data_IF_056050113350
#
_entry.id   IF_056050113350
#
_cell.length_a   1.000
_cell.length_b   1.000
_cell.length_c   1.000
_cell.angle_alpha   90.00
_cell.angle_beta   90.00
_cell.angle_gamma   90.00
#
_symmetry.space_group_name_H-M   'P 1'
#
loop_
_entity.id
_entity.type
_entity.pdbx_description
1 polymer ?
#
# COMPACT_ATOMS: atom_id res chain seq x y z
N UNK A 1 -3.02 -16.00 -15.01
CA UNK A 1 -3.09 -14.74 -14.10
C UNK A 1 -4.17 -13.91 -13.37
N UNK A 2 -3.50 -13.56 -12.45
CA UNK A 2 -4.05 -12.34 -11.04
C UNK A 2 -5.13 -11.69 -11.79
N UNK A 3 -6.28 -11.69 -10.95
CA UNK A 3 -7.42 -10.76 -11.33
C UNK A 3 -6.79 -9.07 -10.87
N UNK A 4 -7.42 -8.06 -11.80
CA UNK A 4 -6.66 -6.84 -11.61
C UNK A 4 -7.52 -6.60 -10.09
N UNK A 5 -8.59 -6.68 -9.52
CA UNK A 5 -9.26 -6.59 -8.06
C UNK A 5 -8.48 -7.25 -6.90
N UNK A 6 -7.99 -8.73 -7.83
CA UNK A 6 -6.98 -8.94 -6.44
C UNK A 6 -5.81 -8.53 -6.57
N UNK A 7 -5.31 -7.85 -7.43
CA UNK A 7 -3.91 -7.04 -6.90
C UNK A 7 -3.94 -5.29 -6.05
N UNK A 8 -5.36 -5.27 -6.26
CA UNK A 8 -5.39 -3.46 -5.88
C UNK A 8 -5.95 -4.31 -4.29
N UNK A 9 -6.08 -5.19 -4.25
CA UNK A 9 -6.55 -6.08 -2.37
C UNK A 9 -4.98 -6.36 -1.91
N UNK A 10 -4.30 -6.47 -2.81
CA UNK A 10 -2.95 -7.04 -2.02
C UNK A 10 -2.16 -5.76 -2.09
N UNK A 11 -2.16 -4.71 -2.74
CA UNK A 11 -1.49 -3.44 -2.31
C UNK A 11 -2.35 -2.84 -1.02
N UNK A 12 -3.53 -2.94 -0.68
CA UNK A 12 -4.34 -2.05 -0.11
C UNK A 12 -4.03 -2.48 0.97
N UNK A 13 -3.85 -3.78 1.48
CA UNK A 13 -3.70 -5.07 2.98
C UNK A 13 -2.05 -4.25 3.04
N UNK A 14 -1.25 -4.15 2.58
CA UNK A 14 -0.15 -4.44 2.74
C UNK A 14 0.41 -2.75 3.42
N UNK A 15 -0.28 -2.03 2.54
CA UNK A 15 -0.70 -0.23 3.23
C UNK A 15 -1.60 -0.66 4.98
N UNK A 16 -2.47 -1.63 4.91
CA UNK A 16 -3.02 -1.59 6.06
C UNK A 16 -2.49 -1.96 7.03
N UNK A 17 -1.79 -3.21 7.17
CA UNK A 17 -1.07 -3.71 7.85
C UNK A 17 0.43 -3.17 8.55
N UNK A 18 0.63 -2.41 7.37
CA UNK A 18 1.98 -1.58 7.78
C UNK A 18 1.67 0.08 8.61
N UNK A 19 0.25 0.11 8.59
CA UNK A 19 0.03 1.67 9.03
C UNK A 19 -0.64 1.28 10.27
N UNK A 20 -1.40 0.25 10.76
CA UNK A 20 -2.27 -0.20 11.90
C UNK A 20 -1.06 -0.34 13.07
N UNK A 21 -1.74 -0.04 14.32
CA UNK A 21 -1.05 -0.74 15.36
C UNK A 21 -1.20 -2.01 15.90
N UNK A 22 -0.63 -3.33 15.55
CA UNK A 22 -0.73 -4.81 15.95
C UNK A 22 -0.39 -4.77 17.68
N UNK A 23 -0.77 -5.48 18.36
CA UNK A 23 -0.53 -5.69 20.14
C UNK A 23 1.26 -5.97 19.71
N UNK A 24 1.65 -6.21 19.06
CA UNK A 24 3.84 -6.61 19.39
C UNK A 24 4.55 -5.72 18.26
N UNK A 25 3.65 -5.24 17.27
CA UNK A 25 4.14 -4.12 16.75
C UNK A 25 3.64 -3.10 16.09
N UNK A 26 4.29 -1.89 16.45
CA UNK A 26 4.08 -0.53 16.43
C UNK A 26 4.25 -0.33 14.84
N UNK A 27 2.78 0.81 15.10
CA UNK A 27 2.64 1.09 13.60
C UNK A 27 3.82 1.78 12.69
N UNK A 28 4.10 1.67 11.66
CA UNK A 28 5.48 2.14 10.58
C UNK A 28 5.13 3.28 10.16
N UNK A 29 3.92 3.64 9.79
CA UNK A 29 3.25 5.15 9.43
C UNK A 29 2.67 4.93 7.80
N UNK A 30 2.46 5.96 7.41
CA UNK A 30 1.73 5.65 6.09
C UNK A 30 3.04 5.96 5.07
N UNK A 31 4.01 7.06 6.02
CA UNK A 31 5.19 7.19 4.95
C UNK A 31 6.06 5.65 4.51
N UNK A 32 6.66 4.79 5.90
CA UNK A 32 6.71 3.86 5.69
C UNK A 32 6.12 2.67 4.50
N UNK A 33 4.91 3.00 4.72
CA UNK A 33 3.83 1.73 3.87
C UNK A 33 4.25 2.39 1.98
N UNK A 34 4.31 3.78 2.00
CA UNK A 34 4.36 3.73 0.69
C UNK A 34 5.69 3.83 0.29
N UNK A 35 6.82 4.05 0.95
CA UNK A 35 8.01 4.02 0.37
C UNK A 35 8.15 1.92 0.23
N UNK A 36 7.81 1.12 0.82
CA UNK A 36 7.83 -0.09 0.68
C UNK A 36 7.09 -0.41 -0.45
N UNK A 37 6.08 -0.03 -1.09
CA UNK A 37 4.97 -0.79 -2.65
C UNK A 37 5.31 0.08 -3.35
N UNK A 38 5.98 1.22 -3.19
CA UNK A 38 6.77 2.00 -4.61
C UNK A 38 7.94 1.41 -4.79
N UNK A 39 9.10 0.99 -3.88
CA UNK A 39 10.35 0.19 -3.59
C UNK A 39 10.05 -1.19 -4.26
N UNK A 40 9.07 -1.94 -4.29
CA UNK A 40 8.89 -3.16 -5.02
C UNK A 40 7.73 -3.31 -6.50
N UNK A 41 7.32 -1.99 -6.77
CA UNK A 41 6.37 -1.56 -7.84
C UNK A 41 6.90 -1.99 -9.20
N UNK A 42 6.25 -3.08 -9.84
CA UNK A 42 6.12 -3.83 -11.14
C UNK A 42 7.39 -5.09 -10.85
N UNK A 43 7.61 -5.41 -9.24
CA UNK A 43 8.15 -6.07 -9.27
C UNK A 43 7.34 -7.18 -8.39
N UNK A 44 7.17 -6.98 -6.86
CA UNK A 44 6.19 -7.61 -5.94
C UNK A 44 4.97 -7.21 -6.45
N UNK A 45 4.56 -5.94 -6.75
CA UNK A 45 3.28 -5.49 -6.43
C UNK A 45 2.97 -5.19 -8.20
N UNK A 46 1.34 -4.54 -8.46
CA UNK A 46 1.43 -3.97 -9.64
C UNK A 46 1.38 -2.80 -10.12
N UNK A 47 2.22 -2.54 -10.60
CA UNK A 47 2.50 -1.17 -11.10
C UNK A 47 1.28 -0.25 -11.34
N UNK A 48 0.14 -0.24 -11.84
CA UNK A 48 -0.77 0.33 -12.17
C UNK A 48 -1.45 0.67 -10.32
N UNK A 49 -1.70 -0.44 -9.64
CA UNK A 49 -2.57 0.03 -8.64
C UNK A 49 -1.24 0.55 -7.39
N UNK A 50 -0.28 -0.14 -7.87
CA UNK A 50 0.47 1.31 -6.67
C UNK A 50 0.94 2.48 -6.88
N UNK A 51 0.69 2.56 -7.82
CA UNK A 51 0.66 4.33 -8.69
C UNK A 51 -0.65 5.16 -7.99
N UNK A 52 -2.02 4.26 -8.02
CA UNK A 52 -3.06 4.59 -7.34
C UNK A 52 -2.98 4.65 -6.11
N UNK A 53 -2.75 4.09 -5.61
CA UNK A 53 -2.56 4.03 -3.90
C UNK A 53 -2.03 5.23 -3.45
N UNK A 54 -0.42 5.25 -4.24
CA UNK A 54 0.32 6.66 -3.71
C UNK A 54 -0.40 7.84 -3.66
N UNK A 55 -1.26 8.04 -5.45
CA UNK A 55 -1.84 9.08 -5.58
C UNK A 55 -3.26 9.85 -4.50
N UNK A 56 -4.00 8.21 -4.11
CA UNK A 56 -4.89 8.92 -3.50
C UNK A 56 -4.47 9.14 -1.91
N UNK A 57 -3.25 8.80 -1.44
CA UNK A 57 -2.68 9.41 -0.50
C UNK A 57 -2.67 10.12 -0.22
N UNK A 58 -1.27 10.65 -1.39
CA UNK A 58 -0.94 12.01 -1.11
C UNK A 58 -1.23 13.47 -2.31
N UNK A 59 -2.15 12.93 -2.72
CA UNK A 59 -3.12 13.98 -3.86
C UNK A 59 -4.51 14.23 -2.75
N UNK A 60 -5.55 13.16 -2.68
CA UNK A 60 -6.76 13.28 -2.30
C UNK A 60 -6.75 13.26 -0.68
N UNK A 61 -5.60 13.34 -0.23
CA UNK A 61 -5.18 13.05 1.20
C UNK A 61 -5.98 12.12 2.36
N UNK A 62 -6.19 11.01 1.26
CA UNK A 62 -6.87 9.91 2.25
C UNK A 62 -6.38 9.55 3.71
N UNK A 63 -7.07 9.10 4.77
CA UNK A 63 -6.68 9.21 6.14
C UNK A 63 -7.62 8.04 6.43
N UNK A 64 -7.15 6.99 7.11
CA UNK A 64 -7.83 5.68 7.75
C UNK A 64 -7.93 6.33 9.28
#
# INVERSE_FOLDING_TARGET
QILGESKIVAVADVVESMTFHRPYRAALGIEMALQEITKYRGILYDADSVDACVKLIREKKFKF
#
